data_IF_934451774017
#
_entry.id   IF_934451774017
#
_cell.length_a   1.000
_cell.length_b   1.000
_cell.length_c   1.000
_cell.angle_alpha   90.00
_cell.angle_beta   90.00
_cell.angle_gamma   90.00
#
_symmetry.space_group_name_H-M   'P 1'
#
loop_
_entity.id
_entity.type
_entity.pdbx_description
1 polymer ?
#
# COMPACT_ATOMS: atom_id res chain seq x y z
N UNK A 1 -16.55 -3.61 24.81
CA UNK A 1 -15.83 -2.03 24.24
C UNK A 1 -16.20 -2.77 22.53
N UNK A 2 -17.21 -2.02 22.11
CA UNK A 2 -17.41 -2.15 20.50
C UNK A 2 -16.17 -2.07 19.74
N UNK A 3 -15.54 -2.36 18.76
CA UNK A 3 -14.83 -1.48 17.71
C UNK A 3 -15.27 -0.70 16.89
N UNK A 4 -15.53 0.36 16.88
CA UNK A 4 -16.57 1.28 15.87
C UNK A 4 -15.58 1.45 14.48
N UNK A 5 -14.77 0.01 13.72
CA UNK A 5 -15.50 -0.27 12.34
C UNK A 5 -16.15 -0.92 12.03
N UNK A 6 -15.93 -2.22 12.99
CA UNK A 6 -17.07 -3.31 12.64
C UNK A 6 -18.23 -2.61 12.47
N UNK A 7 -19.21 -2.34 13.71
CA UNK A 7 -20.36 -1.46 13.74
C UNK A 7 -20.52 -0.92 12.26
N UNK A 8 -19.82 0.34 11.83
CA UNK A 8 -19.68 0.80 11.11
C UNK A 8 -20.07 0.17 9.63
N UNK A 9 -19.36 -0.83 8.99
CA UNK A 9 -19.65 -1.64 7.80
C UNK A 9 -20.78 -2.51 7.64
N UNK A 10 -21.01 -3.01 9.27
CA UNK A 10 -21.90 -4.10 9.45
C UNK A 10 -23.34 -2.73 9.47
N UNK A 11 -23.20 -2.02 9.74
CA UNK A 11 -24.88 -1.07 9.10
C UNK A 11 -24.59 -0.81 7.90
N UNK A 12 -23.50 -0.38 7.39
CA UNK A 12 -23.14 0.11 5.81
C UNK A 12 -24.19 -1.64 4.88
N UNK A 13 -23.71 -2.62 5.61
CA UNK A 13 -24.32 -4.01 4.62
C UNK A 13 -25.69 -4.33 5.14
N UNK A 14 -25.94 -3.42 5.99
CA UNK A 14 -27.57 -3.91 6.50
C UNK A 14 -28.30 -2.65 5.81
N UNK A 15 -28.01 -1.66 5.35
CA UNK A 15 -28.37 -0.42 4.89
C UNK A 15 -28.51 -0.86 3.40
N UNK A 16 -27.92 -1.46 2.79
CA UNK A 16 -27.43 -2.20 1.46
C UNK A 16 -26.24 -0.76 0.97
N UNK A 17 -26.47 -0.06 1.54
CA UNK A 17 -24.82 0.75 1.29
C UNK A 17 -23.85 0.24 0.56
N UNK A 18 -23.10 0.28 -0.67
CA UNK A 18 -21.50 -0.27 -1.39
C UNK A 18 -20.55 0.42 -0.57
N UNK A 19 -19.63 -0.78 0.08
CA UNK A 19 -18.36 -0.77 1.05
C UNK A 19 -17.48 -0.41 -0.19
N UNK A 20 -16.40 0.59 -0.56
CA UNK A 20 -15.51 1.02 -1.37
C UNK A 20 -14.45 -0.60 -1.45
N UNK A 21 -14.69 -0.77 -2.70
CA UNK A 21 -13.66 -1.98 -2.75
C UNK A 21 -12.63 -2.68 -2.47
N UNK A 22 -11.76 -1.19 -2.12
CA UNK A 22 -10.47 -1.13 -1.70
C UNK A 22 -10.56 -2.04 -0.49
N UNK A 23 -11.25 -1.95 0.55
CA UNK A 23 -11.12 -2.60 1.62
C UNK A 23 -11.71 -3.68 1.74
N UNK A 24 -11.99 -4.51 0.26
CA UNK A 24 -11.58 -6.11 0.48
C UNK A 24 -10.55 -6.46 -0.02
N UNK A 25 -9.96 -5.41 -0.24
CA UNK A 25 -8.50 -5.54 -0.99
C UNK A 25 -6.93 -5.38 -0.29
N UNK A 26 -7.16 -5.28 1.05
CA UNK A 26 -6.18 -5.65 2.00
C UNK A 26 -6.07 -3.90 2.24
N UNK A 27 -6.79 -2.98 1.98
CA UNK A 27 -6.56 -1.24 2.35
C UNK A 27 -7.48 -1.28 3.63
N UNK A 28 -6.25 -0.85 4.86
CA UNK A 28 -6.84 -0.36 5.59
C UNK A 28 -8.08 1.18 5.94
N UNK A 29 -7.55 1.91 4.80
CA UNK A 29 -7.56 2.99 4.90
C UNK A 29 -7.33 3.84 3.73
N UNK A 30 -8.90 4.46 3.31
CA UNK A 30 -8.90 4.56 1.69
C UNK A 30 -8.94 6.06 1.27
N UNK A 31 -7.96 6.75 0.96
CA UNK A 31 -7.64 8.35 0.85
C UNK A 31 -6.75 8.52 -0.20
N UNK A 32 -5.68 9.24 -0.04
CA UNK A 32 -4.66 9.12 -1.31
C UNK A 32 -4.16 7.48 -1.45
N UNK A 33 -3.58 7.28 -2.55
CA UNK A 33 -3.58 5.96 -3.43
C UNK A 33 -2.30 6.29 -4.95
N UNK A 34 -1.02 5.89 -3.95
CA UNK A 34 -0.59 5.18 -2.64
C UNK A 34 -0.96 6.42 -2.07
N UNK A 35 -0.89 6.17 -0.33
CA UNK A 35 -0.77 7.06 1.13
C UNK A 35 1.08 6.82 1.42
N UNK A 36 1.00 7.86 1.34
CA UNK A 36 2.87 8.31 1.78
C UNK A 36 2.66 7.54 3.38
N UNK A 37 1.75 6.96 4.12
CA UNK A 37 2.11 6.15 5.30
C UNK A 37 1.65 5.29 4.83
N UNK A 38 0.97 4.42 3.50
CA UNK A 38 0.75 2.75 3.46
C UNK A 38 1.70 2.07 4.08
N UNK A 39 0.72 1.22 4.43
CA UNK A 39 1.75 -0.08 5.04
C UNK A 39 2.19 -0.96 4.23
N UNK A 40 3.11 -1.71 4.61
CA UNK A 40 4.09 -2.80 3.69
C UNK A 40 3.44 -3.39 3.03
N UNK A 41 2.27 -3.99 3.48
CA UNK A 41 1.30 -4.93 2.59
C UNK A 41 0.23 -4.23 1.77
N UNK A 42 0.04 -3.00 2.39
CA UNK A 42 -0.94 -2.46 1.30
C UNK A 42 0.16 -1.81 0.47
N UNK A 43 1.08 -1.53 0.50
CA UNK A 43 2.36 -1.33 -1.12
C UNK A 43 2.43 -2.30 -1.45
N UNK A 44 2.28 -3.23 -0.98
CA UNK A 44 2.81 -5.00 -1.83
C UNK A 44 1.38 -4.82 -2.84
N UNK A 45 0.43 -4.67 -1.93
CA UNK A 45 -1.28 -5.03 -3.11
C UNK A 45 -1.28 -3.83 -4.05
N UNK A 46 -0.72 -2.54 -4.01
CA UNK A 46 -0.36 -1.55 -4.55
C UNK A 46 0.20 -2.06 -5.48
N UNK A 47 1.74 -3.04 -5.70
CA UNK A 47 2.44 -3.15 -6.89
C UNK A 47 2.20 -4.49 -7.65
N UNK A 48 0.88 -5.05 -6.97
CA UNK A 48 0.25 -6.45 -7.74
C UNK A 48 -0.93 -6.19 -8.76
N UNK A 49 -2.11 -5.32 -7.74
CA UNK A 49 -3.37 -5.00 -8.06
C UNK A 49 -3.49 -3.34 -9.23
N UNK A 50 -2.30 -2.69 -8.58
CA UNK A 50 -2.55 -1.39 -9.26
C UNK A 50 -1.06 -0.83 -9.94
N UNK A 51 -0.24 -2.05 -10.82
CA UNK A 51 0.99 -1.57 -11.20
C UNK A 51 1.04 -0.03 -11.74
N UNK A 52 0.07 0.68 -12.25
CA UNK A 52 0.04 2.21 -12.98
C UNK A 52 0.57 2.89 -11.71
N UNK A 53 0.09 2.54 -10.74
CA UNK A 53 0.48 3.62 -9.65
C UNK A 53 1.46 3.86 -9.06
N UNK A 54 2.25 2.71 -9.44
CA UNK A 54 3.47 2.38 -9.05
C UNK A 54 3.85 3.26 -10.27
N UNK A 55 3.69 3.20 -11.33
CA UNK A 55 4.63 3.97 -12.50
C UNK A 55 4.51 5.18 -12.51
N UNK A 56 3.44 5.54 -12.39
CA UNK A 56 2.50 6.98 -11.99
C UNK A 56 3.69 7.71 -10.49
N UNK A 57 3.95 6.70 -9.56
CA UNK A 57 4.97 7.51 -8.75
C UNK A 57 6.13 7.74 -9.15
N UNK A 58 6.80 6.48 -9.87
CA UNK A 58 8.12 6.24 -10.51
C UNK A 58 8.44 7.68 -11.25
N UNK A 59 7.37 8.03 -12.49
CA UNK A 59 7.53 9.26 -13.02
C UNK A 59 7.41 10.60 -12.29
N UNK A 60 6.62 10.72 -11.20
CA UNK A 60 6.41 11.70 -10.38
C UNK A 60 8.08 12.17 -9.88
N UNK A 61 8.60 10.33 -9.29
CA UNK A 61 10.00 11.17 -8.86
C UNK A 61 10.75 11.51 -9.66
N UNK A 62 10.74 11.28 -10.79
CA UNK A 62 11.90 11.67 -12.01
C UNK A 62 11.43 12.92 -12.39
N UNK A 63 10.21 13.43 -12.52
CA UNK A 63 10.16 15.00 -12.79
C UNK A 63 10.35 15.37 -11.94
N UNK A 64 10.02 15.92 -10.44
CA UNK A 64 10.61 16.18 -9.65
C UNK A 64 11.84 16.04 -9.29
N UNK A 65 12.75 15.12 -9.45
CA UNK A 65 13.97 15.21 -9.33
C UNK A 65 14.75 15.97 -10.25
N UNK A 66 14.32 15.76 -11.72
CA UNK A 66 15.02 16.38 -12.66
C UNK A 66 15.23 18.07 -12.43
N UNK A 67 13.75 18.92 -11.45
CA UNK A 67 13.61 20.20 -10.88
C UNK A 67 14.45 20.60 -9.54
N UNK A 68 14.52 19.44 -9.49
CA UNK A 68 15.01 19.41 -7.57
C UNK A 68 16.33 20.24 -7.54
N UNK A 69 16.56 21.36 -6.62
CA UNK A 69 18.24 21.28 -6.25
C UNK A 69 18.84 20.17 -5.89
N UNK A 70 18.45 19.77 -5.44
CA UNK A 70 19.30 17.79 -5.12
C UNK A 70 19.03 16.79 -6.01
N UNK A 71 18.45 16.97 -7.26
CA UNK A 71 18.74 16.14 -8.06
C UNK A 71 17.92 14.85 -7.84
N UNK A 72 16.95 14.81 -7.06
CA UNK A 72 16.47 13.54 -6.34
C UNK A 72 15.04 14.24 -5.77
N UNK A 73 14.22 13.33 -6.04
CA UNK A 73 12.87 13.19 -5.64
C UNK A 73 12.32 11.63 -5.03
N UNK A 74 11.86 11.69 -3.80
CA UNK A 74 11.03 10.40 -3.52
C UNK A 74 9.90 10.73 -3.07
N UNK A 75 8.90 9.69 -2.83
CA UNK A 75 7.23 9.69 -2.59
C UNK A 75 7.30 9.25 -1.40
N UNK A 76 7.74 8.01 -1.03
CA UNK A 76 8.46 8.03 0.25
C UNK A 76 9.63 8.83 1.46
N UNK A 77 9.23 9.04 2.40
CA UNK A 77 10.64 9.53 2.91
C UNK A 77 11.04 9.07 3.72
N UNK A 78 12.38 9.16 4.16
CA UNK A 78 13.43 8.52 5.04
C UNK A 78 12.72 7.85 5.95
N UNK A 79 13.38 6.21 5.96
CA UNK A 79 13.36 5.77 7.47
C UNK A 79 11.92 4.40 6.74
N UNK A 80 11.42 4.82 5.72
CA UNK A 80 10.87 3.97 5.00
C UNK A 80 10.94 2.69 4.70
N UNK A 81 12.41 2.35 3.84
CA UNK A 81 12.55 0.97 3.78
C UNK A 81 14.03 1.06 5.09
N UNK A 82 14.16 -0.27 6.23
CA UNK A 82 14.97 0.56 6.87
C UNK A 82 16.66 0.38 6.25
N UNK A 83 17.67 1.00 6.77
CA UNK A 83 19.00 1.36 5.73
C UNK A 83 19.05 1.86 4.48
N UNK A 84 18.03 2.29 3.65
CA UNK A 84 18.03 2.86 2.51
C UNK A 84 18.09 4.20 2.95
N UNK A 85 18.73 5.57 2.79
CA UNK A 85 18.18 6.72 2.59
C UNK A 85 17.92 7.12 0.93
N UNK A 86 16.36 7.95 0.96
CA UNK A 86 16.18 8.47 -0.45
C UNK A 86 15.69 7.68 -1.28
N UNK A 87 14.92 6.26 -0.42
CA UNK A 87 14.53 5.16 -1.24
C UNK A 87 13.23 5.15 -2.06
N UNK A 88 13.55 5.19 -3.26
CA UNK A 88 12.33 5.45 -4.45
C UNK A 88 11.27 4.13 -4.61
N UNK A 89 10.82 4.52 -5.01
CA UNK A 89 9.34 3.70 -5.75
C UNK A 89 9.74 2.45 -5.59
N UNK A 90 10.80 2.09 -6.74
CA UNK A 90 10.93 0.67 -6.41
C UNK A 90 11.75 -0.29 -5.40
N UNK A 91 12.56 0.98 -4.88
CA UNK A 91 13.43 0.30 -3.33
C UNK A 91 12.24 -0.24 -2.56
N UNK A 92 11.28 0.99 -2.04
CA UNK A 92 10.27 0.58 -1.56
C UNK A 92 9.03 -0.42 -1.83
N UNK A 93 8.56 -0.79 -3.04
CA UNK A 93 8.09 -2.37 -3.61
C UNK A 93 8.97 -3.75 -3.60
N UNK A 94 10.48 -3.92 -3.71
CA UNK A 94 11.35 -4.23 -3.43
C UNK A 94 10.92 -4.98 -1.78
N UNK A 95 11.31 -3.70 -1.31
CA UNK A 95 11.29 -4.25 0.39
C UNK A 95 9.75 -4.81 0.63
N UNK A 96 9.02 -3.82 0.23
CA UNK A 96 7.22 -4.55 0.56
C UNK A 96 7.46 -6.31 0.33
N UNK A 97 8.08 -6.90 -0.86
CA UNK A 97 8.29 -8.25 -0.76
C UNK A 97 8.69 -9.12 0.24
N UNK A 98 9.46 -8.80 1.16
CA UNK A 98 10.49 -8.99 2.10
C UNK A 98 9.61 -9.14 3.26
N UNK A 99 9.87 -10.39 4.32
CA UNK A 99 9.56 -10.15 5.31
C UNK A 99 9.88 -9.22 6.65
N UNK A 100 9.26 -9.42 7.69
CA UNK A 100 9.68 -8.41 9.15
C UNK A 100 11.16 -8.27 9.09
N UNK A 101 11.81 -7.09 9.21
CA UNK A 101 13.13 -6.92 9.22
C UNK A 101 13.91 -6.64 7.70
N UNK A 102 13.10 -6.93 6.45
CA UNK A 102 13.33 -6.14 5.31
C UNK A 102 14.85 -6.88 4.22
N UNK A 103 14.62 -8.03 5.00
CA UNK A 103 16.25 -8.56 4.65
C UNK A 103 15.89 -10.05 3.55
N UNK A 104 15.11 -10.57 3.87
CA UNK A 104 14.40 -11.94 3.30
C UNK A 104 13.44 -12.07 2.64
N UNK A 105 13.22 -12.09 1.51
CA UNK A 105 12.02 -12.26 0.48
C UNK A 105 11.07 -13.42 1.17
N UNK A 106 9.76 -12.50 1.55
CA UNK A 106 8.87 -13.36 1.93
C UNK A 106 7.86 -14.64 1.06
N UNK A 107 8.16 -15.97 1.58
CA UNK A 107 7.38 -16.90 0.24
C UNK A 107 6.13 -16.96 -0.17
N UNK A 108 5.54 -15.88 0.62
CA UNK A 108 4.26 -15.24 0.73
C UNK A 108 4.09 -14.36 -0.43
N UNK A 109 5.06 -13.50 -0.28
CA UNK A 109 5.16 -12.34 -1.47
C UNK A 109 4.68 -13.00 -2.87
N UNK A 110 5.31 -14.55 -2.98
CA UNK A 110 5.25 -15.30 -4.66
C UNK A 110 3.72 -15.74 -4.77
N UNK A 111 3.09 -15.30 -3.46
CA UNK A 111 2.08 -16.15 -4.41
C UNK A 111 0.75 -14.93 -4.79
N UNK A 112 0.12 -15.50 -6.23
CA UNK A 112 -1.08 -14.40 -6.58
C UNK A 112 -1.72 -13.99 -5.28
N UNK A 113 -2.33 -12.75 -4.91
CA UNK A 113 -2.90 -11.93 -4.20
C UNK A 113 -4.66 -12.88 -4.16
N UNK A 114 -4.36 -13.17 -2.85
CA UNK A 114 -6.33 -13.71 -2.70
C UNK A 114 -7.18 -12.62 -3.62
N UNK A 115 -8.49 -13.24 -3.58
CA UNK A 115 -9.58 -12.57 -4.56
C UNK A 115 -9.90 -11.42 -3.33
N UNK A 116 -10.04 -11.92 -1.54
CA UNK A 116 -10.34 -11.37 -0.58
C UNK A 116 -9.38 -11.29 -0.13
N UNK A 117 -9.03 -9.95 0.69
CA UNK A 117 -7.69 -10.23 1.53
C UNK A 117 -8.22 -8.85 2.71
N UNK A 118 -10.07 -8.97 3.25
CA UNK A 118 -10.18 -7.74 3.75
C UNK A 118 -10.02 -7.98 5.00
N UNK A 119 -9.29 -6.31 6.33
CA UNK A 119 -9.07 -6.74 7.49
C UNK A 119 -10.47 -6.41 7.95
N UNK A 120 -11.08 -6.29 7.79
CA UNK A 120 -12.73 -6.21 8.48
C UNK A 120 -13.42 -7.13 7.93
N UNK A 121 -13.64 -8.16 8.01
CA UNK A 121 -13.84 -9.40 7.92
C UNK A 121 -15.29 -9.69 6.83
N UNK A 122 -15.16 -8.38 5.95
CA UNK A 122 -16.31 -8.03 4.72
C UNK A 122 -16.25 -8.99 3.81
N UNK A 123 -15.27 -10.09 3.77
CA UNK A 123 -15.64 -11.47 2.70
C UNK A 123 -16.61 -12.24 3.17
N UNK A 124 -17.36 -12.85 2.31
CA UNK A 124 -18.05 -14.07 2.58
C UNK A 124 -17.80 -15.38 3.19
#
# INVERSE_FOLDING_TARGET
VLQGGEDVNSFLKSSGMPINPLYSQGFSRVGCFPCIMARKDEIRNIAIRYPEEVERVREWEGIVGSVSKRGKSTFFGNGKVPGIENAGMDDVVAWSKTKRGGKEIDPESLKAPQVCSSIYGLCE
#
